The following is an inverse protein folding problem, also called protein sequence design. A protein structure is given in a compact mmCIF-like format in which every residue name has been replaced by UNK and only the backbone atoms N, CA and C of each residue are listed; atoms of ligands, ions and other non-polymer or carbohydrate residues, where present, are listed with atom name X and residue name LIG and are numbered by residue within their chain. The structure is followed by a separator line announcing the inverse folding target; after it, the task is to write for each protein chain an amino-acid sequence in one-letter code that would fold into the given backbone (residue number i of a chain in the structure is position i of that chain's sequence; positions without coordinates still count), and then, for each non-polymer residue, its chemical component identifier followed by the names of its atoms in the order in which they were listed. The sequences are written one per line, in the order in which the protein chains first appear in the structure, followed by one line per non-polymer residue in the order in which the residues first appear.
data_IF_749664507840
#
_entry.id   IF_749664507840
#
_cell.length_a   1.000
_cell.length_b   1.000
_cell.length_c   1.000
_cell.angle_alpha   90.00
_cell.angle_beta   90.00
_cell.angle_gamma   90.00
#
_symmetry.space_group_name_H-M   'P 1'
#
loop_
_entity.id
_entity.type
_entity.pdbx_description
1 polymer ?
#
# COMPACT_ATOMS: atom_id res chain seq x y z
N UNK A 1 9.33 -37.49 27.46
CA UNK A 1 9.36 -36.64 26.46
C UNK A 1 8.33 -35.06 26.92
N UNK A 2 9.33 -34.29 27.02
CA UNK A 2 8.70 -32.82 27.51
C UNK A 2 7.98 -32.11 26.32
N UNK A 3 6.95 -32.14 26.74
CA UNK A 3 5.92 -31.21 25.64
C UNK A 3 6.35 -29.81 26.21
N UNK A 4 7.12 -29.46 24.93
CA UNK A 4 7.53 -28.04 25.07
C UNK A 4 6.45 -27.36 24.69
N UNK A 5 6.51 -26.27 26.03
CA UNK A 5 5.56 -25.36 26.10
C UNK A 5 5.55 -24.28 25.21
N UNK A 6 4.98 -24.04 23.70
CA UNK A 6 5.12 -23.10 22.97
C UNK A 6 4.20 -21.88 23.35
N UNK A 7 4.36 -20.70 23.73
CA UNK A 7 3.95 -19.49 23.78
C UNK A 7 3.74 -19.36 22.63
N UNK A 8 2.81 -18.61 22.43
CA UNK A 8 2.34 -17.45 21.00
C UNK A 8 0.99 -16.37 21.49
N UNK A 9 1.40 -15.29 20.63
CA UNK A 9 0.54 -14.02 20.64
C UNK A 9 -0.24 -14.13 19.27
N UNK A 10 -1.26 -13.50 19.00
CA UNK A 10 -1.69 -13.62 18.25
C UNK A 10 -2.71 -12.43 18.29
N UNK A 11 -2.71 -11.36 17.36
CA UNK A 11 -3.59 -10.08 17.01
C UNK A 11 -4.21 -9.82 15.49
N UNK A 12 -5.39 -9.49 16.04
CA UNK A 12 -6.28 -9.42 15.09
C UNK A 12 -6.60 -7.84 14.98
N UNK A 13 -6.32 -6.64 14.22
CA UNK A 13 -6.65 -5.53 14.13
C UNK A 13 -7.44 -4.80 12.82
N UNK A 14 -8.98 -4.97 12.97
CA UNK A 14 -9.99 -4.63 11.98
C UNK A 14 -10.02 -2.77 12.18
N UNK A 15 -9.79 -2.28 11.17
CA UNK A 15 -9.67 -0.42 10.66
C UNK A 15 -11.16 -0.62 9.47
N UNK A 16 -11.38 0.72 10.08
CA UNK A 16 -12.28 1.64 8.84
C UNK A 16 -11.58 2.30 7.80
N UNK A 17 -11.42 2.36 6.47
CA UNK A 17 -10.70 3.04 5.69
C UNK A 17 -11.33 4.60 5.79
N UNK A 18 -10.09 5.40 6.37
CA UNK A 18 -10.59 6.92 6.16
C UNK A 18 -9.87 7.05 5.33
N UNK A 19 -10.52 7.66 3.96
CA UNK A 19 -10.12 8.19 2.90
C UNK A 19 -10.32 6.87 1.48
N UNK A 20 -10.14 7.38 0.46
CA UNK A 20 -9.89 6.92 -0.80
C UNK A 20 -8.24 6.87 -1.26
N UNK A 21 -7.84 6.39 -1.69
CA UNK A 21 -6.69 6.46 -2.49
C UNK A 21 -6.74 7.20 -3.37
N UNK A 22 -5.87 8.85 -3.53
CA UNK A 22 -5.79 9.38 -4.38
C UNK A 22 -4.86 9.24 -6.16
N UNK A 23 -5.99 9.54 -6.55
CA UNK A 23 -5.16 8.85 -8.27
C UNK A 23 -4.91 10.33 -8.87
N UNK A 24 -4.07 10.06 -10.45
CA UNK A 24 -3.72 10.79 -11.06
C UNK A 24 -4.96 12.14 -11.30
N UNK A 25 -5.72 11.54 -11.76
CA UNK A 25 -7.06 12.41 -11.98
C UNK A 25 -7.77 13.00 -10.70
N UNK A 26 -7.44 12.99 -9.48
CA UNK A 26 -8.21 13.44 -8.32
C UNK A 26 -6.70 14.85 -8.40
N UNK A 27 -5.77 14.94 -8.69
CA UNK A 27 -4.60 15.78 -8.55
C UNK A 27 -4.58 16.51 -9.56
N UNK A 28 -5.20 16.12 -10.87
CA UNK A 28 -4.49 16.71 -11.82
C UNK A 28 -5.28 17.22 -12.93
N UNK A 29 -5.72 17.96 -14.32
CA UNK A 29 -6.56 18.21 -15.47
C UNK A 29 -5.62 17.54 -16.73
N UNK A 30 -5.90 16.55 -17.62
CA UNK A 30 -5.44 16.07 -19.00
C UNK A 30 -5.88 17.15 -20.03
N UNK A 31 -4.43 17.07 -20.83
CA UNK A 31 -4.53 17.51 -22.10
C UNK A 31 -4.10 16.53 -22.54
N UNK A 32 -5.01 15.99 -23.89
CA UNK A 32 -4.53 14.70 -24.52
C UNK A 32 -3.89 15.24 -25.85
N UNK A 33 -2.45 15.16 -25.80
CA UNK A 33 -2.03 15.72 -27.26
C UNK A 33 -2.38 14.30 -28.71
N UNK A 34 -1.43 14.83 -29.72
CA UNK A 34 -1.45 13.44 -30.31
C UNK A 34 -0.66 12.18 -30.09
N UNK A 35 0.18 12.26 -29.52
CA UNK A 35 1.30 11.50 -28.54
C UNK A 35 1.74 11.39 -27.04
N UNK A 36 0.92 12.25 -26.68
CA UNK A 36 1.63 12.61 -25.05
C UNK A 36 0.12 13.31 -24.39
N UNK A 37 0.51 12.99 -23.43
CA UNK A 37 -0.86 13.85 -22.16
C UNK A 37 -0.05 14.61 -21.08
N UNK A 38 -0.48 16.31 -21.24
CA UNK A 38 -0.10 17.17 -20.08
C UNK A 38 -0.96 17.23 -19.34
N UNK A 39 -0.16 16.87 -18.44
CA UNK A 39 -1.06 16.79 -16.91
C UNK A 39 -0.64 18.04 -16.29
N UNK A 40 -2.12 18.71 -15.79
CA UNK A 40 -2.16 20.15 -15.59
C UNK A 40 -2.20 20.06 -13.68
N UNK A 41 -1.25 20.12 -12.95
CA UNK A 41 -1.36 19.78 -11.59
C UNK A 41 -2.30 20.65 -10.93
N UNK A 42 -3.00 20.41 -9.96
CA UNK A 42 -4.11 20.74 -9.09
C UNK A 42 -3.34 20.78 -7.98
N UNK A 43 -2.66 20.08 -7.22
CA UNK A 43 -2.40 20.03 -5.89
C UNK A 43 -1.38 19.69 -5.96
N UNK A 44 -0.10 21.24 -5.50
CA UNK A 44 0.98 20.96 -5.75
C UNK A 44 2.11 19.78 -4.90
N UNK A 45 1.42 19.70 -3.66
CA UNK A 45 1.88 19.05 -2.72
C UNK A 45 2.22 17.67 -2.90
N UNK A 46 1.64 17.39 -3.64
CA UNK A 46 1.57 15.94 -4.47
C UNK A 46 2.73 15.53 -5.81
N UNK A 47 3.43 16.92 -6.34
CA UNK A 47 4.21 16.93 -7.58
C UNK A 47 4.94 15.69 -7.63
N UNK A 48 5.91 15.72 -6.37
CA UNK A 48 6.81 14.68 -6.38
C UNK A 48 6.39 13.48 -6.11
N UNK A 49 5.09 12.96 -5.44
CA UNK A 49 4.47 11.86 -5.23
C UNK A 49 4.27 11.11 -6.60
N UNK A 50 3.37 12.19 -7.44
CA UNK A 50 3.34 12.12 -8.97
C UNK A 50 4.08 11.49 -9.86
N UNK A 51 5.63 12.71 -9.68
CA UNK A 51 6.17 12.34 -10.55
C UNK A 51 7.37 10.77 -10.64
N UNK A 52 7.26 10.71 -9.15
CA UNK A 52 7.64 8.96 -8.52
C UNK A 52 7.11 7.99 -9.37
N UNK A 53 5.50 8.25 -9.10
CA UNK A 53 4.80 7.09 -9.42
C UNK A 53 5.01 7.06 -10.74
N UNK A 54 4.83 7.83 -11.80
CA UNK A 54 4.48 8.11 -13.23
C UNK A 54 6.01 7.21 -13.66
N UNK A 55 7.59 7.64 -13.31
CA UNK A 55 8.42 7.66 -13.45
C UNK A 55 8.42 5.71 -13.04
N UNK A 56 7.81 4.91 -11.98
CA UNK A 56 7.84 4.01 -11.41
C UNK A 56 7.15 3.42 -12.92
N UNK A 57 5.78 3.41 -13.61
CA UNK A 57 4.69 2.64 -14.24
C UNK A 57 5.80 3.53 -15.79
N UNK A 58 6.05 4.56 -16.29
CA UNK A 58 6.13 4.61 -17.61
C UNK A 58 7.23 4.64 -18.11
N UNK A 59 8.46 5.26 -17.16
CA UNK A 59 9.77 5.59 -16.98
C UNK A 59 9.97 6.71 -17.31
N UNK A 60 11.50 6.95 -16.89
CA UNK A 60 11.84 8.57 -16.82
C UNK A 60 12.31 8.98 -17.92
N UNK A 61 12.45 8.52 -18.97
CA UNK A 61 12.45 9.02 -20.33
C UNK A 61 11.11 9.47 -21.01
N UNK A 62 9.97 8.69 -20.81
CA UNK A 62 8.58 9.01 -21.06
C UNK A 62 8.15 9.85 -19.89
N UNK A 63 8.46 10.32 -19.04
CA UNK A 63 7.79 11.42 -17.84
C UNK A 63 8.84 12.48 -18.00
N UNK A 64 8.46 14.19 -18.14
CA UNK A 64 9.29 14.87 -18.04
C UNK A 64 7.98 16.22 -17.34
N UNK A 65 8.92 16.81 -16.27
CA UNK A 65 7.85 17.93 -15.72
C UNK A 65 8.74 18.92 -16.84
N UNK A 66 7.80 19.83 -17.29
CA UNK A 66 8.11 20.98 -17.96
C UNK A 66 8.03 22.52 -17.69
N UNK A 67 7.15 22.00 -16.89
CA UNK A 67 7.35 23.49 -16.00
C UNK A 67 6.42 23.19 -14.58
N UNK A 68 6.88 24.01 -13.42
CA UNK A 68 6.22 23.46 -11.60
C UNK A 68 4.77 22.66 -11.80
N UNK A 69 4.29 23.17 -12.86
CA UNK A 69 2.52 22.41 -12.85
C UNK A 69 2.32 21.80 -13.68
N UNK A 70 3.36 21.49 -14.59
CA UNK A 70 2.96 20.25 -15.92
C UNK A 70 4.35 19.20 -15.81
N UNK A 71 3.49 18.16 -15.98
CA UNK A 71 4.05 16.81 -16.28
C UNK A 71 3.59 16.31 -17.74
N UNK A 72 4.05 16.05 -18.93
CA UNK A 72 4.46 15.65 -19.83
C UNK A 72 5.03 13.92 -20.14
N UNK A 73 4.06 13.15 -20.20
CA UNK A 73 3.59 11.86 -20.42
C UNK A 73 3.69 11.62 -22.17
N UNK A 74 4.74 10.80 -22.31
CA UNK A 74 5.32 10.28 -23.70
C UNK A 74 4.65 9.20 -23.95
N UNK A 75 3.98 9.18 -25.15
CA UNK A 75 3.81 7.67 -26.07
C UNK A 75 2.07 7.38 -25.14
N UNK A 76 1.35 8.26 -24.83
CA UNK A 76 -0.02 8.06 -24.57
C UNK A 76 -1.14 8.86 -25.14
N UNK A 77 -1.37 8.57 -25.88
CA UNK A 77 -2.65 9.29 -26.43
C UNK A 77 -3.94 8.76 -27.04
N UNK A 78 -3.76 7.08 -26.83
CA UNK A 78 -5.32 6.09 -26.97
C UNK A 78 -5.82 7.12 -25.87
N UNK A 79 -7.11 7.00 -25.28
CA UNK A 79 -8.33 6.77 -24.71
C UNK A 79 -8.25 5.73 -23.55
N UNK A 80 -8.00 4.26 -23.90
CA UNK A 80 -7.93 3.92 -23.39
C UNK A 80 -6.23 3.61 -22.20
N UNK A 81 -5.36 4.16 -22.63
CA UNK A 81 -4.36 4.57 -22.24
C UNK A 81 -4.09 5.20 -21.56
N UNK A 82 -4.84 6.58 -21.70
CA UNK A 82 -4.87 7.66 -20.83
C UNK A 82 -5.66 7.42 -19.52
N UNK A 83 -7.12 6.55 -19.89
CA UNK A 83 -7.55 6.41 -18.85
C UNK A 83 -6.90 5.25 -17.46
N UNK A 84 -5.96 4.63 -18.06
CA UNK A 84 -4.83 4.25 -17.49
C UNK A 84 -4.25 4.50 -16.77
N UNK A 85 -3.81 5.92 -17.20
CA UNK A 85 -2.30 7.17 -16.77
C UNK A 85 -3.47 7.65 -15.55
N UNK A 86 -4.74 8.05 -16.02
CA UNK A 86 -5.75 8.76 -14.71
C UNK A 86 -5.78 8.21 -13.94
N UNK A 87 -6.04 6.55 -13.55
CA UNK A 87 -6.26 6.12 -12.64
C UNK A 87 -5.17 5.50 -11.68
N UNK A 88 -3.77 5.89 -11.77
CA UNK A 88 -2.48 5.43 -11.42
C UNK A 88 -2.95 6.07 -10.01
N UNK A 89 -2.37 5.48 -9.20
CA UNK A 89 -2.69 5.66 -7.33
C UNK A 89 -1.47 6.61 -7.29
N UNK A 90 -1.75 7.43 -6.54
CA UNK A 90 -0.42 8.19 -6.24
C UNK A 90 -0.06 8.04 -4.76
N UNK A 91 -1.54 8.40 -3.89
CA UNK A 91 -1.30 8.38 -2.76
C UNK A 91 -2.28 7.15 -1.67
N UNK A 92 -1.87 5.82 -1.19
CA UNK A 92 -2.88 5.78 -0.40
C UNK A 92 -2.72 5.91 0.73
N UNK A 93 -3.90 6.49 1.48
CA UNK A 93 -3.29 6.88 3.19
C UNK A 93 -3.37 5.18 3.82
N UNK A 94 -3.92 3.93 3.26
CA UNK A 94 -3.62 2.99 3.95
C UNK A 94 -1.71 2.52 3.90
N UNK A 95 -1.44 2.74 2.87
CA UNK A 95 -0.10 1.88 2.99
C UNK A 95 0.80 2.32 4.24
N UNK A 96 0.74 3.92 5.01
CA UNK A 96 0.77 4.07 6.26
C UNK A 96 0.53 3.73 7.07
N UNK A 97 -0.87 3.72 7.18
CA UNK A 97 -1.47 2.82 8.22
C UNK A 97 -0.96 2.00 8.28
N UNK A 98 -0.67 0.66 7.40
CA UNK A 98 -0.50 -0.71 8.03
C UNK A 98 0.87 -0.77 8.54
N UNK A 99 1.44 0.20 7.93
CA UNK A 99 3.04 0.38 8.68
C UNK A 99 2.77 1.03 10.44
N UNK A 100 2.06 1.83 10.45
CA UNK A 100 1.40 2.50 11.81
C UNK A 100 0.78 1.09 12.56
N UNK A 101 0.17 0.17 12.05
CA UNK A 101 -0.28 -0.76 12.94
C UNK A 101 0.77 -2.04 12.76
N UNK A 102 0.89 -2.38 12.27
CA UNK A 102 2.30 -3.23 12.79
C UNK A 102 3.35 -3.46 13.46
N UNK A 103 3.52 -1.36 13.53
CA UNK A 103 4.60 -1.06 14.60
C UNK A 103 4.07 -1.03 16.11
N UNK A 104 2.25 -0.46 16.01
CA UNK A 104 1.43 -1.31 16.95
C UNK A 104 1.56 -2.36 17.88
N UNK A 105 1.61 -3.00 16.81
CA UNK A 105 1.78 -4.47 17.37
C UNK A 105 2.89 -5.50 17.49
N UNK A 106 3.86 -4.65 17.38
CA UNK A 106 5.27 -4.99 17.65
C UNK A 106 4.98 -4.59 19.05
N UNK A 107 4.72 -3.23 19.34
CA UNK A 107 4.64 -2.42 20.66
C UNK A 107 3.99 -3.44 21.85
N UNK A 108 2.92 -3.82 21.45
CA UNK A 108 2.57 -5.14 22.68
C UNK A 108 2.02 -6.62 22.28
N UNK A 109 3.70 -6.72 21.77
CA UNK A 109 4.00 -8.28 21.94
C UNK A 109 4.65 -8.40 23.12
N UNK A 110 4.28 -9.42 23.63
CA UNK A 110 5.22 -9.74 24.86
C UNK A 110 6.82 -10.11 25.01
N UNK A 111 7.66 -9.54 25.65
CA UNK A 111 8.91 -9.52 26.05
C UNK A 111 9.39 -10.65 25.84
N UNK A 112 10.42 -10.75 24.93
CA UNK A 112 10.84 -11.86 24.03
C UNK A 112 10.14 -12.90 23.28
N UNK A 113 8.94 -12.32 22.77
CA UNK A 113 8.64 -12.80 21.18
C UNK A 113 9.27 -12.18 20.31
N UNK A 114 8.81 -12.65 19.02
CA UNK A 114 9.42 -12.17 17.58
C UNK A 114 8.34 -12.32 17.17
N UNK A 115 8.07 -11.13 15.81
CA UNK A 115 6.93 -11.63 15.01
C UNK A 115 7.34 -12.55 13.87
N UNK A 116 6.59 -13.75 13.69
CA UNK A 116 6.57 -14.86 12.79
C UNK A 116 5.45 -15.10 11.73
N UNK A 117 4.67 -13.92 11.53
CA UNK A 117 3.65 -13.62 10.55
C UNK A 117 2.93 -12.44 10.82
N UNK A 118 3.16 -11.77 9.43
CA UNK A 118 1.89 -10.66 9.25
C UNK A 118 0.95 -11.07 7.72
N UNK A 119 -0.13 -11.09 7.97
CA UNK A 119 -0.78 -11.13 6.56
C UNK A 119 -1.74 -10.37 6.67
N UNK A 120 -2.57 -9.94 5.18
CA UNK A 120 -3.30 -8.24 5.68
C UNK A 120 -4.41 -8.92 4.65
N UNK A 121 -5.25 -8.65 4.71
CA UNK A 121 -6.98 -8.91 4.39
C UNK A 121 -8.05 -7.39 4.14
N UNK A 122 -8.19 -7.15 3.64
CA UNK A 122 -8.61 -5.81 3.31
C UNK A 122 -8.27 -4.65 4.48
N UNK A 123 -9.23 -4.75 5.36
CA UNK A 123 -9.67 -4.25 6.88
C UNK A 123 -9.08 -4.17 7.72
N UNK A 124 -8.33 -5.54 7.36
CA UNK A 124 -7.58 -5.77 8.57
C UNK A 124 -6.70 -6.57 8.34
N UNK A 125 -5.54 -6.72 9.85
CA UNK A 125 -3.83 -7.30 9.60
C UNK A 125 -4.27 -7.90 11.27
N UNK A 126 -3.21 -9.22 10.49
CA UNK A 126 -3.40 -10.27 11.42
C UNK A 126 -1.86 -10.23 11.71
N UNK A 127 -1.44 -10.45 12.78
CA UNK A 127 0.37 -10.33 13.36
C UNK A 127 0.28 -11.87 14.38
N UNK A 128 0.80 -12.38 14.39
CA UNK A 128 1.20 -13.88 14.99
C UNK A 128 2.54 -14.12 15.41
N UNK A 129 3.04 -14.01 16.96
CA UNK A 129 4.48 -13.54 17.15
C UNK A 129 4.87 -15.15 18.37
N UNK A 130 5.80 -15.66 18.56
CA UNK A 130 6.35 -16.27 19.50
C UNK A 130 7.47 -16.29 19.56
N UNK A 131 8.05 -16.98 21.05
CA UNK A 131 9.42 -16.62 21.56
C UNK A 131 10.44 -17.69 20.36
N UNK A 132 9.78 -19.01 19.79
CA UNK A 132 10.18 -19.77 19.52
C UNK A 132 9.59 -19.75 17.46
N UNK A 133 10.20 -20.35 16.45
CA UNK A 133 9.43 -20.84 15.34
C UNK A 133 7.93 -21.37 15.73
N UNK A 134 7.19 -21.10 14.80
CA UNK A 134 5.71 -21.48 14.93
C UNK A 134 5.83 -22.51 13.95
N UNK A 135 4.72 -23.69 14.28
CA UNK A 135 4.25 -24.74 13.08
C UNK A 135 3.72 -24.20 12.75
N UNK A 136 3.06 -25.02 11.19
CA UNK A 136 1.82 -24.52 10.61
C UNK A 136 0.21 -24.31 11.45
N UNK A 137 0.54 -25.98 12.23
CA UNK A 137 -0.64 -25.93 12.49
C UNK A 137 -1.22 -24.94 13.98
N UNK A 138 -0.65 -24.08 14.30
CA UNK A 138 -0.42 -23.39 15.14
C UNK A 138 -0.98 -21.77 14.71
N UNK A 139 -0.32 -21.29 13.23
CA UNK A 139 -0.72 -20.59 12.64
C UNK A 139 -2.75 -20.60 11.95
N UNK A 140 -2.62 -22.07 11.55
CA UNK A 140 -3.57 -22.23 11.19
C UNK A 140 -5.04 -21.92 11.91
N UNK A 141 -4.63 -22.56 13.39
CA UNK A 141 -5.72 -22.69 14.94
C UNK A 141 -5.54 -21.13 15.10
N UNK A 142 -4.91 -20.17 15.05
CA UNK A 142 -5.01 -18.83 15.19
C UNK A 142 -6.10 -17.97 14.27
N UNK A 143 -5.86 -18.42 13.10
CA UNK A 143 -6.85 -17.84 11.77
C UNK A 143 -8.11 -18.14 12.13
N UNK A 144 -8.20 -19.99 12.91
CA UNK A 144 -9.62 -20.15 12.93
C UNK A 144 -10.16 -19.41 14.47
N UNK A 145 -9.56 -19.27 15.36
CA UNK A 145 -9.57 -18.61 16.63
C UNK A 145 -10.49 -17.13 16.33
N UNK A 146 -9.41 -16.29 15.39
CA UNK A 146 -9.46 -15.08 15.04
C UNK A 146 -10.15 -14.74 14.04
N UNK A 147 -11.35 -15.37 13.35
CA UNK A 147 -11.69 -15.61 12.09
C UNK A 147 -11.46 -15.36 10.81
N UNK A 148 -10.29 -14.97 10.78
CA UNK A 148 -9.35 -14.88 9.38
C UNK A 148 -9.33 -15.24 8.51
N UNK A 149 -10.26 -14.55 7.32
CA UNK A 149 -10.64 -14.67 6.08
C UNK A 149 -9.42 -13.76 5.20
N UNK A 150 -8.33 -14.64 4.33
CA UNK A 150 -7.97 -13.60 3.52
C UNK A 150 -8.43 -13.58 2.42
#
# INVERSE_FOLDING_TARGET
MLTRQLFFFSCRVDFERSGNPLKIKDLSTERVGDEDVDLVIGEERYLSDMLRKLWDVYGQDRVEQSERQHIIVKGVSKDADVEKLLDVVVVDPLEKFYEQLITLAVDIIPVGFRVRRVEYAGNSVLVIASEKTIEKEWIDYSKEKLQWSS
#
